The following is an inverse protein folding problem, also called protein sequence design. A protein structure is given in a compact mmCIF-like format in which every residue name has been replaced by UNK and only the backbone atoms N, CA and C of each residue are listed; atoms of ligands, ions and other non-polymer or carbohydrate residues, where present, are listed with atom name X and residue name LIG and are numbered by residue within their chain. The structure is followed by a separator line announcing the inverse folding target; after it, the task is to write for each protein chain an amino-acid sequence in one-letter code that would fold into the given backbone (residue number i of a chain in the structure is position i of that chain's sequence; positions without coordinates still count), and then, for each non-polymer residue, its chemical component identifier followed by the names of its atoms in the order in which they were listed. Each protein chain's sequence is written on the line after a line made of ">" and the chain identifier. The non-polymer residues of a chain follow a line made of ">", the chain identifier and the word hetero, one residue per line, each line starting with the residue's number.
data_IF_794870284554
#
_entry.id   IF_794870284554
#
_cell.length_a   1.000
_cell.length_b   1.000
_cell.length_c   1.000
_cell.angle_alpha   90.00
_cell.angle_beta   90.00
_cell.angle_gamma   90.00
#
_symmetry.space_group_name_H-M   'P 1'
#
loop_
_entity.id
_entity.type
_entity.pdbx_description
1 polymer ?
#
# COMPACT_ATOMS: atom_id res chain seq x y z
N UNK A 1 -20.75 -16.75 13.83
CA UNK A 1 -18.94 -15.93 13.83
C UNK A 1 -18.29 -17.72 13.61
N UNK A 2 -18.09 -18.29 14.08
CA UNK A 2 -17.39 -19.61 13.94
C UNK A 2 -17.55 -20.36 12.69
N UNK A 3 -18.71 -20.50 12.23
CA UNK A 3 -18.35 -21.19 10.53
C UNK A 3 -17.99 -20.62 9.69
N UNK A 4 -17.75 -19.14 9.35
CA UNK A 4 -17.06 -18.09 8.76
C UNK A 4 -15.51 -18.22 9.00
N UNK A 5 -15.05 -18.42 10.14
CA UNK A 5 -13.89 -18.52 10.78
C UNK A 5 -13.06 -19.70 9.74
N UNK A 6 -13.84 -20.76 10.36
CA UNK A 6 -13.86 -22.36 9.89
C UNK A 6 -13.84 -22.31 8.58
N UNK A 7 -14.72 -21.83 7.69
CA UNK A 7 -14.67 -21.42 6.05
C UNK A 7 -13.16 -20.91 5.35
N UNK A 8 -13.13 -19.58 6.43
CA UNK A 8 -11.63 -18.85 5.62
C UNK A 8 -10.45 -19.73 5.86
N UNK A 9 -10.53 -20.33 7.19
CA UNK A 9 -9.01 -21.76 7.57
C UNK A 9 -9.39 -22.71 6.49
N UNK A 10 -10.18 -23.05 6.53
CA UNK A 10 -9.76 -24.50 5.51
C UNK A 10 -9.91 -23.93 4.01
N UNK A 11 -10.20 -22.65 3.45
CA UNK A 11 -10.05 -22.07 2.04
C UNK A 11 -8.40 -21.19 1.70
N UNK A 12 -7.80 -20.72 3.55
CA UNK A 12 -6.26 -20.76 3.20
C UNK A 12 -5.95 -21.80 3.11
N UNK A 13 -5.95 -23.03 4.07
CA UNK A 13 -5.00 -23.86 4.39
C UNK A 13 -5.34 -24.91 2.47
N UNK A 14 -6.16 -24.80 1.99
CA UNK A 14 -6.25 -25.30 0.77
C UNK A 14 -5.54 -24.47 -0.60
N UNK A 15 -5.76 -23.58 -0.73
CA UNK A 15 -5.03 -22.53 -1.10
C UNK A 15 -3.70 -22.17 -0.96
N UNK A 16 -3.20 -22.30 0.40
CA UNK A 16 -1.69 -22.30 0.76
C UNK A 16 -1.19 -23.97 0.26
N UNK A 17 -1.80 -25.20 -0.07
CA UNK A 17 -1.26 -26.61 -0.41
C UNK A 17 -1.44 -26.47 -2.09
N UNK A 18 -2.12 -25.16 -2.62
CA UNK A 18 -2.27 -25.42 -4.25
C UNK A 18 -0.94 -23.97 -4.50
N UNK A 19 -0.34 -23.25 -3.80
CA UNK A 19 0.33 -22.03 -3.50
C UNK A 19 -0.45 -20.85 -4.30
N UNK A 20 -1.76 -20.98 -3.67
CA UNK A 20 -2.34 -19.83 -4.31
C UNK A 20 -3.27 -19.04 -3.44
N UNK A 21 -2.39 -18.50 -2.73
CA UNK A 21 -2.98 -17.61 -1.16
C UNK A 21 -4.38 -16.87 -2.20
N UNK A 22 -4.74 -16.68 -1.15
CA UNK A 22 -6.37 -16.06 -1.11
C UNK A 22 -5.88 -14.47 -1.20
N UNK A 23 -5.07 -13.90 -0.35
CA UNK A 23 -5.33 -12.39 -0.06
C UNK A 23 -3.86 -12.02 -0.33
N UNK A 24 -3.91 -10.75 -0.35
CA UNK A 24 -2.57 -10.35 -0.15
C UNK A 24 -1.55 -10.14 1.44
N UNK A 25 -2.22 -10.61 2.19
CA UNK A 25 -1.29 -10.67 3.47
C UNK A 25 -0.27 -12.15 3.38
N UNK A 26 0.71 -11.68 3.77
CA UNK A 26 1.64 -12.80 4.40
C UNK A 26 2.27 -12.81 5.52
N UNK A 27 3.03 -13.60 5.90
CA UNK A 27 4.22 -13.17 7.43
C UNK A 27 5.56 -13.53 6.65
N UNK A 28 6.64 -12.53 7.95
CA UNK A 28 7.73 -13.13 7.06
C UNK A 28 8.34 -13.78 8.81
N UNK A 29 9.14 -14.54 8.52
CA UNK A 29 9.58 -15.37 9.55
C UNK A 29 10.26 -14.51 10.44
N UNK A 30 9.45 -14.06 11.67
CA UNK A 30 10.17 -13.39 13.36
C UNK A 30 11.07 -13.61 13.55
N UNK A 31 11.60 -15.24 13.67
CA UNK A 31 12.92 -15.60 14.62
C UNK A 31 14.44 -14.84 13.22
N UNK A 32 13.91 -15.23 12.17
CA UNK A 32 14.98 -14.80 11.51
C UNK A 32 15.26 -13.24 11.34
N UNK A 33 14.09 -12.42 11.29
CA UNK A 33 14.16 -11.23 11.40
C UNK A 33 13.45 -10.34 10.30
N UNK A 34 13.55 -9.03 10.14
CA UNK A 34 13.55 -8.23 8.86
C UNK A 34 14.89 -7.90 8.31
N UNK A 35 15.56 -7.67 8.87
CA UNK A 35 17.09 -7.63 7.76
C UNK A 35 17.79 -9.02 7.29
N UNK A 36 17.27 -10.06 8.08
CA UNK A 36 17.65 -11.42 7.10
C UNK A 36 16.62 -11.78 5.76
N UNK A 37 15.13 -11.15 6.21
CA UNK A 37 14.55 -11.07 5.07
C UNK A 37 15.03 -10.01 3.60
N UNK A 38 14.91 -8.97 4.59
CA UNK A 38 15.51 -7.69 3.16
C UNK A 38 16.86 -8.28 2.67
N UNK A 39 17.77 -8.78 3.21
CA UNK A 39 18.66 -9.52 2.81
C UNK A 39 19.12 -10.89 1.97
N UNK A 40 17.49 -11.95 2.42
CA UNK A 40 17.21 -12.55 1.27
C UNK A 40 16.48 -11.76 -0.50
N UNK A 41 15.46 -11.24 0.39
CA UNK A 41 14.96 -10.05 -1.03
C UNK A 41 16.32 -9.68 -2.36
N UNK A 42 16.91 -9.29 -1.74
CA UNK A 42 18.73 -8.48 -2.14
C UNK A 42 19.24 -9.97 -2.65
N UNK A 43 20.29 -10.73 -2.33
CA UNK A 43 20.65 -11.81 -2.83
C UNK A 43 19.63 -12.47 -3.75
N UNK A 44 18.38 -12.77 -3.85
CA UNK A 44 17.95 -13.03 -4.81
C UNK A 44 17.60 -12.24 -5.90
N UNK A 45 17.80 -10.69 -5.57
CA UNK A 45 17.57 -9.98 -6.86
C UNK A 45 16.52 -9.85 -7.20
N UNK A 46 15.29 -9.50 -6.08
CA UNK A 46 13.66 -9.70 -6.52
C UNK A 46 13.68 -8.04 -6.49
N UNK A 47 13.09 -7.53 -7.37
CA UNK A 47 12.39 -6.15 -8.12
C UNK A 47 11.17 -5.89 -7.33
N UNK A 48 11.35 -5.19 -5.93
CA UNK A 48 10.30 -4.91 -5.12
C UNK A 48 10.51 -3.24 -4.16
N UNK A 49 9.50 -2.95 -3.81
CA UNK A 49 9.80 -1.38 -3.33
C UNK A 49 8.54 -1.39 -1.67
N UNK A 50 9.20 -1.30 -0.69
CA UNK A 50 8.80 -1.07 0.69
C UNK A 50 8.42 0.03 0.11
N UNK A 51 6.65 0.05 0.76
CA UNK A 51 5.68 1.50 0.02
C UNK A 51 5.95 2.77 1.13
N UNK A 52 5.69 2.45 2.46
CA UNK A 52 5.48 3.51 3.38
C UNK A 52 5.86 2.65 4.83
N UNK A 53 6.02 3.77 6.04
CA UNK A 53 6.36 3.43 6.98
C UNK A 53 7.82 2.66 7.31
N UNK A 54 8.95 3.10 6.21
CA UNK A 54 9.84 2.07 6.22
C UNK A 54 11.25 2.99 6.98
N UNK A 55 10.87 3.88 7.15
CA UNK A 55 11.79 5.03 7.56
C UNK A 55 12.51 4.53 9.26
N UNK A 56 11.77 3.38 10.12
CA UNK A 56 12.10 2.39 10.98
C UNK A 56 12.75 1.47 10.80
N UNK A 57 13.09 0.84 9.62
CA UNK A 57 13.35 -0.13 8.96
C UNK A 57 14.86 -0.79 9.55
N UNK A 58 15.44 -1.66 10.11
CA UNK A 58 14.86 -2.90 10.03
C UNK A 58 13.74 -3.10 11.58
N UNK A 59 13.57 -2.03 12.08
CA UNK A 59 12.75 -2.25 13.12
C UNK A 59 11.15 -1.94 13.09
N UNK A 60 10.24 -2.53 13.40
CA UNK A 60 9.20 -2.50 13.03
C UNK A 60 8.42 -2.68 14.31
N UNK A 61 7.57 -1.35 14.75
CA UNK A 61 6.64 -1.35 16.35
C UNK A 61 5.56 -2.30 16.07
N UNK A 62 5.48 -2.79 17.44
CA UNK A 62 4.54 -3.88 17.88
C UNK A 62 3.08 -3.52 16.91
N UNK A 63 2.98 -4.52 16.31
CA UNK A 63 1.05 -4.35 15.54
C UNK A 63 1.51 -4.04 13.83
N UNK A 64 2.18 -3.24 13.62
CA UNK A 64 2.71 -2.35 12.58
C UNK A 64 3.44 -3.84 11.48
N UNK A 65 2.21 -3.57 10.12
CA UNK A 65 2.48 -4.59 8.97
C UNK A 65 3.49 -3.62 8.25
N UNK A 66 4.10 -4.22 7.27
CA UNK A 66 5.10 -4.18 5.73
C UNK A 66 4.17 -4.06 4.81
N UNK A 67 3.83 -2.81 4.10
CA UNK A 67 3.28 -3.41 2.81
C UNK A 67 4.55 -2.98 1.76
N UNK A 68 4.27 -3.56 0.73
CA UNK A 68 5.53 -4.01 -0.18
C UNK A 68 5.01 -4.22 -1.78
N UNK A 69 5.24 -3.54 -2.69
CA UNK A 69 5.06 -3.51 -4.09
C UNK A 69 5.70 -4.62 -4.83
N UNK A 70 6.01 -5.47 -5.49
CA UNK A 70 6.86 -6.17 -6.20
C UNK A 70 6.41 -6.50 -7.84
N UNK A 71 7.39 -6.81 -8.84
CA UNK A 71 7.15 -6.55 -10.29
C UNK A 71 6.36 -8.17 -9.94
N UNK A 72 5.63 -8.18 -11.39
CA UNK A 72 4.57 -9.51 -11.69
C UNK A 72 6.05 -10.65 -11.88
N UNK A 73 6.73 -10.07 -12.79
CA UNK A 73 7.71 -11.58 -12.90
C UNK A 73 8.42 -12.06 -11.23
N UNK A 74 8.49 -11.30 -10.26
CA UNK A 74 8.79 -11.39 -8.92
C UNK A 74 8.05 -12.13 -7.71
N UNK A 75 6.85 -11.94 -8.44
CA UNK A 75 5.78 -12.38 -7.33
C UNK A 75 6.38 -13.51 -6.98
N UNK A 76 6.81 -14.44 -7.38
CA UNK A 76 6.93 -16.04 -7.13
C UNK A 76 7.52 -15.71 -5.99
N UNK A 77 9.07 -15.25 -6.60
CA UNK A 77 10.70 -15.29 -6.16
C UNK A 77 10.38 -14.95 -4.34
N UNK A 78 9.28 -13.66 -4.23
CA UNK A 78 9.05 -13.18 -2.84
C UNK A 78 8.14 -13.94 -2.19
N UNK A 79 7.39 -15.12 -2.75
CA UNK A 79 6.32 -15.78 -1.80
C UNK A 79 6.68 -16.63 -1.66
N UNK A 80 8.27 -16.56 -1.71
CA UNK A 80 9.16 -18.11 -1.40
C UNK A 80 9.77 -17.59 -0.09
N UNK A 81 9.96 -16.16 0.14
CA UNK A 81 10.07 -15.81 0.75
C UNK A 81 9.42 -15.82 2.24
N UNK A 82 8.22 -16.01 2.26
CA UNK A 82 7.28 -15.61 3.23
C UNK A 82 6.30 -16.86 3.68
N UNK A 83 5.69 -16.67 4.63
CA UNK A 83 4.47 -17.75 4.56
C UNK A 83 3.06 -17.22 4.66
N UNK A 84 2.04 -18.22 4.30
CA UNK A 84 0.36 -17.80 4.34
C UNK A 84 0.20 -18.14 5.62
N UNK A 85 0.39 -18.75 6.54
CA UNK A 85 0.06 -18.94 7.93
C UNK A 85 0.80 -18.18 8.44
N UNK A 86 0.39 -17.47 10.12
CA UNK A 86 1.23 -16.81 10.79
C UNK A 86 1.68 -18.03 11.92
N UNK A 87 2.69 -17.23 12.08
CA UNK A 87 3.29 -18.35 13.51
C UNK A 87 3.79 -17.19 14.52
N UNK A 88 3.93 -17.50 15.86
CA UNK A 88 3.89 -16.61 16.86
C UNK A 88 5.04 -16.04 16.80
N UNK A 89 5.56 -14.62 17.03
CA UNK A 89 6.57 -13.81 16.63
C UNK A 89 6.12 -13.20 14.52
N UNK A 90 5.89 -13.61 14.23
CA UNK A 90 6.04 -13.45 13.10
C UNK A 90 5.47 -12.14 12.14
N UNK A 91 6.10 -11.41 11.60
CA UNK A 91 5.85 -10.09 11.40
C UNK A 91 4.92 -10.12 9.95
N UNK A 92 3.79 -9.14 10.04
CA UNK A 92 3.19 -8.89 9.15
C UNK A 92 3.41 -8.40 8.02
N UNK A 93 3.15 -8.67 6.73
CA UNK A 93 3.38 -7.74 5.62
C UNK A 93 2.43 -8.24 4.31
N UNK A 94 1.39 -7.04 3.51
CA UNK A 94 1.30 -7.01 2.20
C UNK A 94 2.17 -7.34 0.90
N UNK A 95 1.76 -7.98 0.43
CA UNK A 95 1.88 -8.12 -0.94
C UNK A 95 1.33 -7.79 -1.89
N UNK A 96 1.84 -6.98 -2.71
CA UNK A 96 1.08 -6.41 -4.10
C UNK A 96 1.95 -6.12 -5.03
N UNK A 97 1.40 -6.91 -6.68
CA UNK A 97 1.88 -7.13 -7.42
C UNK A 97 1.33 -5.73 -8.67
N UNK A 98 2.12 -5.45 -9.68
CA UNK A 98 2.23 -4.50 -10.08
C UNK A 98 0.48 -4.57 -11.03
N UNK A 99 0.34 -6.05 -11.67
CA UNK A 99 -1.07 -6.03 -12.14
C UNK A 99 -1.77 -6.33 -11.31
N UNK A 100 -2.07 -6.98 -10.39
CA UNK A 100 -2.32 -6.94 -8.69
C UNK A 100 -2.93 -8.92 -9.26
N UNK A 101 -1.89 -10.05 -9.44
CA UNK A 101 -2.02 -10.86 -9.58
C UNK A 101 -2.63 -11.58 -8.29
N UNK A 102 -3.30 -13.17 -8.98
CA UNK A 102 -3.94 -13.34 -7.61
C UNK A 102 -3.21 -14.01 -6.40
N UNK A 103 -3.50 -13.09 -5.38
CA UNK A 103 -3.35 -13.72 -4.09
C UNK A 103 -1.97 -12.26 -3.67
N UNK A 104 -2.15 -11.28 -4.94
CA UNK A 104 -1.27 -10.38 -4.56
C UNK A 104 -2.15 -9.04 -5.29
N UNK A 105 -3.74 -9.36 -5.33
CA UNK A 105 -4.22 -8.04 -5.56
C UNK A 105 -4.52 -7.67 -4.10
N UNK A 106 -4.95 -6.29 -4.54
CA UNK A 106 -6.33 -5.28 -3.44
C UNK A 106 -7.48 -5.12 -3.65
N UNK A 107 -8.72 -5.64 -3.08
CA UNK A 107 -9.71 -5.09 -3.79
C UNK A 107 -10.29 -5.92 -5.11
N UNK A 108 -9.79 -7.27 -5.46
CA UNK A 108 -9.89 -7.80 -6.80
C UNK A 108 -9.13 -6.92 -8.02
N UNK A 109 -7.69 -6.16 -7.88
CA UNK A 109 -7.16 -5.47 -8.83
C UNK A 109 -5.76 -5.13 -8.43
N UNK A 110 -5.59 -4.38 -9.33
CA UNK A 110 -4.02 -3.85 -8.92
C UNK A 110 -4.06 -2.50 -8.03
N UNK A 111 -3.14 -2.50 -6.61
CA UNK A 111 -3.01 -1.78 -5.86
C UNK A 111 -3.15 0.19 -6.21
N UNK A 112 -1.93 0.42 -7.71
CA UNK A 112 -2.07 1.17 -8.12
C UNK A 112 -2.05 1.27 -9.44
N UNK A 113 -2.51 2.03 -10.79
CA UNK A 113 -2.20 2.06 -11.55
C UNK A 113 -1.32 1.22 -12.14
N UNK A 114 -0.90 0.41 -13.03
CA UNK A 114 0.06 -0.42 -13.31
C UNK A 114 1.34 0.26 -13.90
N UNK A 115 1.17 1.11 -14.89
CA UNK A 115 2.45 2.23 -15.14
C UNK A 115 3.18 2.81 -13.90
N UNK A 116 2.31 3.38 -12.98
CA UNK A 116 2.97 4.13 -11.94
C UNK A 116 3.38 3.21 -10.78
N UNK A 117 2.92 2.00 -10.91
CA UNK A 117 3.42 0.87 -9.92
C UNK A 117 4.74 0.46 -10.53
N UNK A 118 5.18 0.24 -11.87
CA UNK A 118 6.10 0.08 -13.18
C UNK A 118 7.29 1.16 -12.65
N UNK A 119 6.81 2.55 -12.62
CA UNK A 119 7.49 3.60 -12.76
C UNK A 119 8.48 3.56 -11.23
N UNK A 120 7.58 2.99 -10.30
CA UNK A 120 7.84 3.38 -8.70
C UNK A 120 8.82 2.36 -8.37
N UNK A 121 8.77 1.08 -9.20
CA UNK A 121 9.80 -0.32 -8.87
C UNK A 121 10.82 0.14 -9.67
N UNK A 122 11.19 1.09 -11.04
CA UNK A 122 12.23 1.64 -12.05
C UNK A 122 12.73 2.65 -11.07
N UNK A 123 11.98 3.25 -10.28
CA UNK A 123 12.59 4.74 -9.44
C UNK A 123 13.70 4.43 -8.69
N UNK A 124 13.15 3.43 -7.94
CA UNK A 124 13.18 3.14 -6.18
C UNK A 124 14.72 3.12 -5.60
N UNK A 125 14.72 3.92 -4.51
CA UNK A 125 16.30 4.11 -3.66
C UNK A 125 16.55 3.21 -3.05
N UNK A 126 17.69 2.77 -2.90
CA UNK A 126 18.15 2.23 -1.67
C UNK A 126 18.24 3.11 -0.69
N UNK A 127 17.39 2.69 0.70
CA UNK A 127 17.64 3.25 1.69
C UNK A 127 18.63 2.45 2.89
N UNK A 128 20.05 3.63 2.98
CA UNK A 128 20.79 2.76 3.72
C UNK A 128 21.52 1.23 3.55
N UNK A 129 21.58 1.48 2.07
CA UNK A 129 22.01 0.29 1.09
C UNK A 129 21.05 -1.19 1.87
N UNK A 130 19.83 -0.94 2.26
CA UNK A 130 19.43 -2.24 3.08
C UNK A 130 18.07 -2.95 2.23
N UNK A 131 17.52 -1.61 2.25
CA UNK A 131 15.99 -1.63 1.55
C UNK A 131 15.71 -0.73 0.27
N UNK A 132 14.91 -1.27 -0.37
CA UNK A 132 14.27 -0.40 -1.78
C UNK A 132 13.48 0.14 -1.10
N UNK A 133 13.11 1.50 -1.70
CA UNK A 133 12.03 2.35 -0.75
C UNK A 133 11.19 3.30 -1.77
N UNK A 134 10.60 3.94 -2.57
CA UNK A 134 10.24 5.20 -3.35
C UNK A 134 11.13 5.97 -3.03
N UNK A 135 11.59 7.02 -4.16
CA UNK A 135 11.69 8.17 -4.55
C UNK A 135 11.21 9.19 -3.99
N UNK A 136 11.65 10.11 -3.59
CA UNK A 136 10.82 11.01 -2.50
C UNK A 136 9.36 11.57 -3.21
N UNK A 137 9.48 11.52 -4.88
CA UNK A 137 8.29 12.18 -5.81
C UNK A 137 7.51 10.83 -5.79
N UNK A 138 7.78 9.84 -5.73
CA UNK A 138 6.84 8.44 -5.95
C UNK A 138 6.29 8.28 -4.42
N UNK A 139 7.53 8.57 -3.49
CA UNK A 139 6.77 8.39 -1.84
C UNK A 139 5.52 9.57 -1.77
N UNK A 140 5.64 10.53 -2.11
CA UNK A 140 4.38 11.47 -2.27
C UNK A 140 3.16 11.31 -2.67
N UNK A 141 3.35 10.72 -3.81
CA UNK A 141 2.59 10.50 -5.06
C UNK A 141 1.64 9.35 -4.34
N UNK A 142 2.41 8.15 -4.15
CA UNK A 142 1.70 6.64 -3.57
C UNK A 142 1.21 6.56 -2.75
N UNK A 143 1.64 8.07 -1.26
CA UNK A 143 1.07 8.02 -0.15
C UNK A 143 -0.23 8.99 -0.54
N UNK A 144 -0.12 9.80 -0.94
CA UNK A 144 -1.65 10.51 -1.37
C UNK A 144 -2.64 9.75 -2.21
N UNK A 145 -1.79 8.81 -3.26
CA UNK A 145 -3.07 7.91 -3.45
C UNK A 145 -4.01 6.73 -2.07
N UNK A 146 -2.74 6.11 -1.71
CA UNK A 146 -3.20 5.57 -0.60
C UNK A 146 -4.30 6.15 0.31
N UNK A 147 -3.68 7.58 0.92
CA UNK A 147 -4.53 8.01 1.82
C UNK A 147 -6.29 8.54 0.57
N UNK A 148 -6.15 8.98 0.14
CA UNK A 148 -7.06 9.34 -0.72
C UNK A 148 -8.25 8.33 -1.23
N UNK A 149 -7.61 7.32 -1.61
CA UNK A 149 -8.67 6.42 -2.74
C UNK A 149 -8.56 4.93 -2.04
N UNK A 150 -7.62 4.87 -1.16
CA UNK A 150 -8.05 3.38 0.19
C UNK A 150 -8.37 3.78 1.39
N UNK A 151 -8.35 5.20 2.09
CA UNK A 151 -8.98 5.54 3.39
C UNK A 151 -9.78 6.19 3.22
N UNK A 152 -9.58 7.83 2.03
CA UNK A 152 -10.91 8.25 2.04
C UNK A 152 -10.96 9.27 2.90
N UNK A 153 -12.13 9.89 3.58
CA UNK A 153 -12.21 10.14 4.73
C UNK A 153 -11.98 9.68 6.40
N UNK A 154 -11.42 8.33 6.06
CA UNK A 154 -10.36 7.73 7.50
C UNK A 154 -8.91 8.07 7.50
N UNK A 155 -8.51 9.18 6.69
CA UNK A 155 -6.85 9.11 6.50
C UNK A 155 -7.10 10.64 7.01
N UNK A 156 -7.98 11.31 7.76
CA UNK A 156 -8.04 12.56 8.05
C UNK A 156 -7.86 13.86 7.47
N UNK A 157 -7.84 13.58 6.35
CA UNK A 157 -6.92 14.97 5.28
C UNK A 157 -8.84 15.53 4.95
N UNK A 158 -8.79 16.85 5.55
CA UNK A 158 -9.93 17.74 5.21
C UNK A 158 -10.53 17.71 3.68
N UNK A 159 -11.95 17.65 3.53
CA UNK A 159 -12.40 17.42 2.16
C UNK A 159 -12.60 19.44 2.17
N UNK A 160 -12.54 20.29 0.68
CA UNK A 160 -12.85 21.13 0.34
C UNK A 160 -14.43 21.56 1.00
N UNK A 161 -15.61 20.88 0.62
CA UNK A 161 -16.57 20.83 1.05
C UNK A 161 -16.88 20.76 2.58
N UNK A 162 -17.21 22.17 3.36
CA UNK A 162 -17.34 21.85 4.55
C UNK A 162 -18.46 21.20 5.46
N UNK A 163 -19.63 20.41 4.84
CA UNK A 163 -20.36 19.57 5.16
C UNK A 163 -19.75 18.27 4.75
N UNK A 164 -19.02 17.92 4.42
CA UNK A 164 -18.32 16.36 3.82
C UNK A 164 -17.42 16.60 4.90
N UNK A 165 -16.65 17.68 5.94
CA UNK A 165 -15.79 17.58 6.86
C UNK A 165 -16.44 16.92 8.12
N UNK A 166 -17.81 16.66 8.34
CA UNK A 166 -18.19 15.84 9.45
C UNK A 166 -18.40 14.71 9.31
N UNK A 167 -17.52 14.00 8.52
CA UNK A 167 -17.40 12.69 8.05
C UNK A 167 -15.49 11.80 8.14
N UNK A 168 -15.09 13.42 8.30
CA UNK A 168 -13.72 12.98 8.28
C UNK A 168 -13.28 12.72 10.01
N UNK A 169 -12.34 11.30 9.63
CA UNK A 169 -12.21 11.23 11.19
C UNK A 169 -10.57 11.28 11.22
N UNK A 170 -10.44 11.41 12.66
CA UNK A 170 -8.71 11.76 13.24
C UNK A 170 -8.20 9.97 12.74
N UNK A 171 -7.30 10.14 12.30
CA UNK A 171 -6.50 8.57 12.29
C UNK A 171 -5.91 8.50 13.59
N UNK A 172 -5.79 7.45 14.05
CA UNK A 172 -4.99 7.02 15.35
C UNK A 172 -3.56 6.12 15.18
N UNK A 173 -3.53 5.74 14.06
CA UNK A 173 -2.41 5.65 13.35
C UNK A 173 -0.89 6.18 12.84
N UNK A 174 -1.55 7.27 11.95
CA UNK A 174 -0.48 8.24 11.18
C UNK A 174 -1.68 9.31 10.90
N UNK A 175 -1.20 11.05 11.08
CA UNK A 175 -0.99 12.26 10.79
C UNK A 175 -0.57 12.15 9.20
N UNK A 176 -1.70 11.48 8.45
CA UNK A 176 -1.54 11.57 6.72
C UNK A 176 -1.20 13.04 6.01
N UNK A 177 -2.32 14.39 6.76
CA UNK A 177 -1.54 15.21 6.75
C UNK A 177 -0.59 16.05 6.79
N UNK A 178 -0.26 15.66 7.94
CA UNK A 178 0.99 16.32 7.85
C UNK A 178 2.24 15.61 7.78
N UNK A 179 2.42 14.57 7.05
CA UNK A 179 3.38 13.61 6.36
C UNK A 179 3.68 14.43 5.09
N UNK A 180 2.09 14.53 4.15
CA UNK A 180 2.13 14.61 3.38
C UNK A 180 2.48 16.06 2.86
N UNK A 181 1.98 16.75 3.56
CA UNK A 181 2.81 18.19 3.63
C UNK A 181 4.35 18.20 3.74
N UNK A 182 5.39 17.71 4.48
CA UNK A 182 6.71 17.37 3.97
C UNK A 182 6.80 16.29 3.69
N UNK A 183 6.46 15.42 3.20
CA UNK A 183 6.86 14.92 1.71
C UNK A 183 6.88 15.93 0.37
N UNK A 184 5.72 16.62 0.40
CA UNK A 184 5.32 17.74 -0.72
C UNK A 184 6.58 18.46 -0.66
N UNK A 185 6.90 19.25 0.81
CA UNK A 185 8.09 20.25 0.64
C UNK A 185 9.45 19.65 0.80
N UNK A 186 9.70 18.29 0.41
CA UNK A 186 10.70 17.74 -0.30
C UNK A 186 10.54 17.46 -1.37
N UNK A 187 9.82 17.11 -2.03
CA UNK A 187 9.20 16.46 -3.56
C UNK A 187 9.92 17.58 -4.45
N UNK A 188 10.15 17.20 -5.81
CA UNK A 188 10.10 18.28 -7.39
C UNK A 188 8.87 18.91 -7.42
N UNK A 189 7.95 18.76 -6.19
CA UNK A 189 6.44 19.31 -6.98
C UNK A 189 6.31 20.37 -5.97
N UNK A 190 7.58 20.85 -4.56
CA UNK A 190 7.32 21.99 -3.67
C UNK A 190 6.72 23.57 -3.97
N UNK A 191 7.29 23.55 -5.29
CA UNK A 191 6.81 25.04 -6.34
C UNK A 191 5.71 25.20 -6.62
N UNK A 192 4.49 23.84 -6.78
CA UNK A 192 3.29 23.95 -6.86
C UNK A 192 2.50 24.32 -5.59
N UNK A 193 1.62 25.07 -5.91
CA UNK A 193 1.07 25.32 -4.59
C UNK A 193 -0.21 24.54 -4.55
N UNK A 194 -0.24 23.73 -3.41
CA UNK A 194 -1.16 22.65 -3.00
C UNK A 194 -1.81 22.56 -1.94
N UNK A 195 -3.36 22.67 -1.82
CA UNK A 195 -3.87 22.95 -0.43
C UNK A 195 -4.10 21.20 0.15
N UNK A 196 -3.39 20.33 1.23
CA UNK A 196 -3.85 19.37 1.31
C UNK A 196 -5.08 18.96 1.81
N UNK A 197 -5.94 18.50 0.53
CA UNK A 197 -7.80 18.84 0.92
C UNK A 197 -7.68 17.49 -0.05
N UNK A 198 -8.22 16.74 0.45
CA UNK A 198 -9.05 15.24 -0.41
C UNK A 198 -8.79 15.88 -2.11
N UNK A 199 -10.09 16.52 -2.53
CA UNK A 199 -10.09 16.95 -3.89
C UNK A 199 -8.91 17.69 -5.07
N UNK A 200 -8.12 18.31 -3.92
CA UNK A 200 -6.77 18.85 -4.10
C UNK A 200 -5.82 18.37 -5.02
N UNK A 201 -5.58 16.97 -3.96
CA UNK A 201 -4.96 16.04 -3.90
C UNK A 201 -5.10 15.29 -5.10
N UNK A 202 -6.31 14.67 -5.37
CA UNK A 202 -7.06 14.04 -6.51
C UNK A 202 -6.85 14.68 -7.68
N UNK A 203 -7.16 15.88 -7.83
CA UNK A 203 -6.85 16.96 -8.90
C UNK A 203 -5.06 16.85 -9.25
N UNK A 204 -4.63 16.62 -8.67
CA UNK A 204 -3.32 16.92 -8.62
C UNK A 204 -2.90 15.66 -9.10
N UNK A 205 -3.29 14.27 -8.38
CA UNK A 205 -2.67 13.16 -8.92
C UNK A 205 -3.80 12.99 -10.50
N UNK A 206 -4.37 13.36 -10.62
CA UNK A 206 -4.97 13.15 -11.82
C UNK A 206 -4.19 13.60 -12.84
N UNK A 207 -3.85 15.28 -12.69
CA UNK A 207 -3.22 16.21 -13.56
C UNK A 207 -1.54 14.88 -14.33
N UNK A 208 -1.21 13.93 -13.08
CA UNK A 208 -0.09 13.07 -13.19
C UNK A 208 -0.70 11.44 -13.56
N UNK A 209 -1.73 11.43 -13.93
CA UNK A 209 -2.17 10.18 -14.26
C UNK A 209 -2.07 9.23 -13.69
N UNK A 210 -1.91 9.71 -11.60
CA UNK A 210 -2.27 8.54 -10.72
C UNK A 210 -3.61 7.90 -10.09
N UNK A 211 -4.94 9.08 -10.98
CA UNK A 211 -6.24 9.16 -10.33
C UNK A 211 -6.37 7.33 -11.09
N UNK A 212 -7.43 6.54 -10.09
CA UNK A 212 -8.23 5.22 -11.02
C UNK A 212 -8.62 5.74 -12.01
N UNK A 213 -8.79 4.45 -12.81
CA UNK A 213 -9.77 4.67 -14.22
C UNK A 213 -11.36 4.87 -13.58
N UNK A 214 -12.10 4.77 -14.20
CA UNK A 214 -13.79 4.84 -13.66
C UNK A 214 -14.13 3.64 -13.11
N UNK A 215 -13.69 2.50 -13.61
CA UNK A 215 -14.22 0.84 -13.27
C UNK A 215 -13.31 0.84 -11.78
N UNK A 216 -12.33 1.11 -11.37
CA UNK A 216 -11.58 1.05 -10.21
C UNK A 216 -12.41 2.39 -9.35
N UNK A 217 -12.46 3.53 -9.73
CA UNK A 217 -13.47 3.88 -9.06
C UNK A 217 -14.75 3.69 -8.51
N UNK A 218 -15.35 3.31 -9.09
CA UNK A 218 -16.54 2.49 -9.14
C UNK A 218 -16.85 1.49 -7.99
N UNK A 219 -15.20 0.54 -8.13
CA UNK A 219 -14.82 -0.72 -7.24
C UNK A 219 -14.76 -0.01 -5.78
N UNK A 220 -13.82 1.11 -5.58
CA UNK A 220 -13.08 1.47 -4.65
C UNK A 220 -14.15 2.08 -3.61
N UNK A 221 -15.60 2.75 -4.47
CA UNK A 221 -16.24 3.49 -3.99
C UNK A 221 -17.19 2.62 -2.72
N UNK A 222 -17.33 1.71 -3.11
CA UNK A 222 -18.10 1.07 -2.08
C UNK A 222 -17.46 0.54 -0.90
N UNK A 223 -16.10 0.99 -0.15
CA UNK A 223 -15.76 0.96 0.86
C UNK A 223 -15.18 2.59 1.33
N UNK A 224 -14.99 3.23 0.24
CA UNK A 224 -13.98 4.95 0.26
C UNK A 224 -15.78 5.58 0.14
N UNK A 225 -16.47 5.93 1.09
CA UNK A 225 -17.88 6.86 1.00
C UNK A 225 -17.37 8.54 0.27
N UNK A 226 -16.19 8.55 0.65
CA UNK A 226 -15.89 10.17 -0.32
C UNK A 226 -15.64 10.13 -2.02
N UNK A 227 -15.35 8.60 -1.70
CA UNK A 227 -14.89 8.50 -3.68
C UNK A 227 -16.39 8.18 -4.03
N UNK A 228 -17.67 7.79 -3.38
CA UNK A 228 -18.90 7.57 -4.05
C UNK A 228 -19.67 9.39 -4.05
N UNK A 229 -19.18 9.90 -3.09
CA UNK A 229 -19.59 11.86 -3.25
C UNK A 229 -18.90 12.14 -3.92
N UNK A 230 -17.83 12.16 -4.53
CA UNK A 230 -16.96 12.90 -5.05
C UNK A 230 -16.86 12.64 -6.59
N UNK A 231 -17.49 11.29 -7.29
CA UNK A 231 -17.37 10.95 -8.42
C UNK A 231 -18.86 10.77 -8.97
N UNK A 232 -19.63 10.35 -8.07
CA UNK A 232 -21.53 9.79 -8.21
C UNK A 232 -22.36 10.33 -7.47
N UNK A 233 -21.87 10.82 -6.89
CA UNK A 233 -23.20 11.51 -5.88
C UNK A 233 -23.33 12.85 -6.15
#
# INVERSE_FOLDING_TARGET
>A
MLLKKLKRYGRQRYASLLRRPLTHRRYIDGKAGMTAFLDTLKAKRVDYVVLRWFDTLPDISPGEDVDILVADEDAARIVDCVSVNRRSQDIACDIYSVSGLPGTSHRDGSYYPPDKARQMLEHAVWMNGLVRVPSVDEHFLSLSYHAIYHKGYLSGIPSEHRMRNTKVVVPQDHDYRGILENLHGQSSHASTALDMTLERLDAFLSGLGWRPDPDTLKRLSKRNEWIGEHFFG
#
